data_IF_458696611787
#
_entry.id   IF_458696611787
#
_cell.length_a   1.000
_cell.length_b   1.000
_cell.length_c   1.000
_cell.angle_alpha   90.00
_cell.angle_beta   90.00
_cell.angle_gamma   90.00
#
_symmetry.space_group_name_H-M   'P 1'
#
loop_
_entity.id
_entity.type
_entity.pdbx_description
1 polymer ?
#
# COMPACT_ATOMS: atom_id res chain seq x y z
N UNK A 1 -32.56 -28.05 53.02
CA UNK A 1 -33.05 -26.98 52.60
C UNK A 1 -32.16 -25.83 52.25
N UNK A 2 -31.08 -25.04 53.06
CA UNK A 2 -30.15 -23.98 52.60
C UNK A 2 -29.28 -24.55 51.71
N UNK A 3 -29.04 -25.18 51.15
CA UNK A 3 -28.01 -25.86 50.30
C UNK A 3 -28.31 -25.69 49.04
N UNK A 4 -29.73 -25.81 48.98
CA UNK A 4 -30.43 -26.05 47.71
C UNK A 4 -30.40 -24.75 46.97
N UNK A 5 -30.88 -23.95 48.38
CA UNK A 5 -31.03 -21.94 47.73
C UNK A 5 -30.09 -21.33 47.41
N UNK A 6 -28.64 -22.16 48.08
CA UNK A 6 -27.59 -21.32 47.75
C UNK A 6 -27.54 -21.61 46.51
N UNK A 7 -27.21 -22.62 46.15
CA UNK A 7 -27.45 -23.49 44.59
C UNK A 7 -27.88 -22.48 43.99
N UNK A 8 -29.65 -22.17 43.68
CA UNK A 8 -29.91 -21.11 42.50
C UNK A 8 -29.86 -20.24 42.80
N UNK A 9 -29.38 -19.49 43.99
CA UNK A 9 -29.26 -18.24 44.07
C UNK A 9 -27.50 -18.01 43.18
N UNK A 10 -26.76 -18.74 43.18
CA UNK A 10 -25.91 -18.95 42.56
C UNK A 10 -25.70 -18.84 40.65
N UNK A 11 -26.58 -19.94 40.23
CA UNK A 11 -27.29 -19.75 38.97
C UNK A 11 -27.31 -18.89 38.67
N UNK A 12 -28.38 -17.89 39.34
CA UNK A 12 -29.39 -17.17 38.60
C UNK A 12 -28.57 -15.73 38.56
N UNK A 13 -27.27 -15.53 39.56
CA UNK A 13 -26.47 -14.47 39.59
C UNK A 13 -25.46 -14.64 38.34
N UNK A 14 -24.80 -16.08 37.96
CA UNK A 14 -24.42 -16.54 37.12
C UNK A 14 -24.85 -16.24 35.73
N UNK A 15 -25.86 -16.82 35.51
CA UNK A 15 -27.23 -16.10 34.25
C UNK A 15 -27.64 -14.60 34.00
N UNK A 16 -27.36 -13.75 34.94
CA UNK A 16 -27.70 -12.63 35.56
C UNK A 16 -26.26 -11.99 34.46
N UNK A 17 -25.06 -12.28 35.20
CA UNK A 17 -23.64 -11.77 34.52
C UNK A 17 -23.54 -12.16 33.10
N UNK A 18 -23.96 -13.31 32.67
CA UNK A 18 -24.02 -13.66 31.29
C UNK A 18 -24.79 -13.20 30.70
N UNK A 19 -26.07 -12.82 31.01
CA UNK A 19 -26.53 -11.77 29.99
C UNK A 19 -26.21 -10.50 30.04
N UNK A 20 -25.85 -9.77 31.34
CA UNK A 20 -25.05 -8.84 30.74
C UNK A 20 -24.16 -7.93 30.13
N UNK A 21 -22.84 -9.27 30.18
CA UNK A 21 -21.95 -9.78 29.37
C UNK A 21 -22.32 -9.78 27.90
N UNK A 22 -23.59 -10.32 27.11
CA UNK A 22 -23.89 -10.52 26.07
C UNK A 22 -24.39 -9.40 25.56
N UNK A 23 -25.17 -8.61 26.54
CA UNK A 23 -26.09 -7.11 26.67
C UNK A 23 -25.03 -6.39 25.88
N UNK A 24 -23.77 -6.14 26.76
CA UNK A 24 -22.48 -4.49 26.84
C UNK A 24 -22.04 -5.19 25.81
N UNK A 25 -21.71 -6.49 25.03
CA UNK A 25 -21.58 -7.23 24.13
C UNK A 25 -21.72 -6.68 22.83
N UNK A 26 -22.99 -6.89 22.93
CA UNK A 26 -24.04 -6.16 21.87
C UNK A 26 -24.21 -5.06 21.85
N UNK A 27 -24.19 -4.12 22.82
CA UNK A 27 -24.45 -2.81 22.72
C UNK A 27 -22.82 -2.19 22.36
N UNK A 28 -21.74 -2.83 22.66
CA UNK A 28 -20.50 -2.15 21.84
C UNK A 28 -20.03 -2.50 20.40
N UNK A 29 -21.11 -3.62 19.96
CA UNK A 29 -20.89 -3.98 18.60
C UNK A 29 -21.72 -2.78 17.61
N UNK A 30 -20.53 -1.93 16.54
CA UNK A 30 -20.68 -1.31 15.67
C UNK A 30 -20.67 -0.06 16.40
N UNK A 31 -20.29 0.57 17.59
CA UNK A 31 -19.60 1.74 17.89
C UNK A 31 -17.88 1.77 17.95
N UNK A 32 -17.23 3.07 17.75
CA UNK A 32 -15.56 3.02 17.96
C UNK A 32 -14.90 3.19 19.35
N UNK A 33 -13.82 2.15 19.21
CA UNK A 33 -13.24 1.96 20.25
C UNK A 33 -13.16 3.37 21.14
N UNK A 34 -13.33 3.48 22.54
CA UNK A 34 -12.51 4.68 22.88
C UNK A 34 -10.87 4.75 23.49
N UNK A 35 -10.40 3.17 23.45
CA UNK A 35 -8.96 3.43 24.11
C UNK A 35 -8.26 3.33 23.07
N UNK A 36 -7.63 4.03 22.31
CA UNK A 36 -6.77 4.29 21.42
C UNK A 36 -5.73 5.18 20.89
N UNK A 37 -4.31 3.85 20.34
CA UNK A 37 -3.09 4.89 20.15
C UNK A 37 -2.72 5.11 18.84
N UNK A 38 -3.21 6.54 18.72
CA UNK A 38 -2.32 6.80 16.81
C UNK A 38 -1.21 5.89 16.49
N UNK A 39 -1.04 5.81 15.74
CA UNK A 39 0.18 5.63 14.65
C UNK A 39 0.38 6.11 13.56
N UNK A 40 1.55 7.01 13.48
CA UNK A 40 1.66 7.62 12.04
C UNK A 40 1.40 9.39 12.20
N UNK A 41 0.73 9.79 11.03
CA UNK A 41 -0.14 10.72 10.90
C UNK A 41 -1.54 11.10 10.88
N UNK A 42 -2.23 12.18 11.34
CA UNK A 42 -3.98 12.32 11.60
C UNK A 42 -4.44 11.89 9.98
N UNK A 43 -5.58 10.78 9.98
CA UNK A 43 -6.09 10.86 8.68
C UNK A 43 -6.76 11.95 8.64
N UNK A 44 -6.38 13.07 7.31
CA UNK A 44 -7.61 13.64 7.75
C UNK A 44 -8.98 13.79 6.86
N UNK A 45 -8.94 12.75 6.12
CA UNK A 45 -9.83 11.94 5.61
C UNK A 45 -10.98 11.52 5.93
N UNK A 46 -12.24 11.29 5.34
CA UNK A 46 -13.37 10.40 5.42
C UNK A 46 -12.83 8.89 5.84
N UNK A 47 -11.73 8.52 5.89
CA UNK A 47 -11.64 6.96 6.56
C UNK A 47 -10.50 7.16 7.92
N UNK A 48 -11.06 6.41 8.33
CA UNK A 48 -10.26 5.80 9.47
C UNK A 48 -9.97 4.38 9.98
N UNK A 49 -8.77 3.88 10.16
CA UNK A 49 -8.36 2.60 10.22
C UNK A 49 -8.06 2.10 12.08
N UNK A 50 -9.02 1.21 12.50
CA UNK A 50 -8.35 1.05 13.65
C UNK A 50 -8.26 -0.69 13.59
N UNK A 51 -7.25 -1.05 14.04
CA UNK A 51 -6.55 -2.04 14.31
C UNK A 51 -6.49 -2.82 16.12
N UNK A 52 -6.88 -3.56 16.23
CA UNK A 52 -7.01 -4.48 17.59
C UNK A 52 -5.89 -4.38 17.59
N UNK A 53 -5.12 -4.42 19.45
CA UNK A 53 -3.98 -4.50 19.54
C UNK A 53 -3.61 -6.03 19.49
N UNK A 54 -4.07 -7.62 19.63
CA UNK A 54 -4.04 -8.69 19.81
C UNK A 54 -3.97 -8.79 18.08
N UNK A 55 -4.50 -8.15 17.39
CA UNK A 55 -4.35 -9.06 15.61
C UNK A 55 -3.11 -7.68 15.44
N UNK A 56 -3.06 -6.53 15.22
CA UNK A 56 -1.83 -6.33 15.16
C UNK A 56 -0.44 -6.98 15.60
N UNK A 57 -0.12 -7.37 16.78
CA UNK A 57 0.66 -8.25 17.60
C UNK A 57 0.72 -9.89 16.38
N UNK A 58 -0.49 -10.15 16.07
CA UNK A 58 -0.22 -11.47 15.62
C UNK A 58 0.20 -11.18 14.32
N UNK A 59 -0.22 -10.70 13.53
CA UNK A 59 0.06 -9.94 12.07
C UNK A 59 2.40 -9.96 12.09
N UNK A 60 2.27 -9.37 12.73
CA UNK A 60 3.68 -8.97 13.09
C UNK A 60 4.48 -10.23 13.59
N UNK A 61 3.79 -10.99 14.17
CA UNK A 61 4.76 -12.23 14.36
C UNK A 61 4.31 -12.93 13.48
N UNK A 62 3.75 -12.85 12.40
CA UNK A 62 3.37 -13.87 11.15
C UNK A 62 4.49 -13.53 10.36
N UNK A 63 4.39 -11.94 10.01
CA UNK A 63 5.74 -11.78 9.20
C UNK A 63 6.99 -11.53 9.71
N UNK A 64 7.34 -11.68 10.74
CA UNK A 64 8.08 -11.86 11.41
C UNK A 64 9.43 -12.88 10.91
N UNK A 65 10.22 -12.71 10.07
CA UNK A 65 11.20 -13.84 9.75
C UNK A 65 11.13 -14.14 8.19
N UNK A 66 9.75 -13.36 7.25
CA UNK A 66 9.72 -13.83 6.16
C UNK A 66 10.49 -12.76 5.35
N UNK A 67 11.71 -13.54 5.11
CA UNK A 67 12.56 -12.38 4.69
C UNK A 67 12.79 -12.66 3.05
N UNK A 68 12.31 -14.06 2.42
CA UNK A 68 12.62 -14.83 1.01
C UNK A 68 11.36 -14.50 0.40
N UNK A 69 10.36 -14.90 0.42
CA UNK A 69 9.12 -14.50 -0.25
C UNK A 69 7.58 -14.04 0.16
N UNK A 70 7.21 -13.18 -0.38
CA UNK A 70 6.05 -12.87 -0.32
C UNK A 70 5.46 -13.80 0.61
N UNK A 71 4.43 -12.97 1.18
CA UNK A 71 3.03 -13.89 2.30
C UNK A 71 2.01 -12.79 2.81
N UNK A 72 0.62 -13.43 3.19
CA UNK A 72 0.01 -12.80 3.09
C UNK A 72 -1.36 -13.26 3.72
N UNK A 73 -2.36 -12.35 3.90
CA UNK A 73 -3.42 -13.44 4.71
C UNK A 73 -4.63 -12.19 4.45
N UNK A 74 -5.77 -12.50 5.39
CA UNK A 74 -7.09 -11.57 5.09
C UNK A 74 -7.36 -10.99 6.47
N UNK A 75 -7.62 -9.89 6.18
CA UNK A 75 -7.97 -9.13 7.16
C UNK A 75 -9.73 -9.24 7.90
N UNK A 76 -10.12 -9.72 8.99
CA UNK A 76 -11.19 -9.68 9.12
C UNK A 76 -12.06 -8.39 10.05
N UNK A 77 -13.07 -8.52 9.87
CA UNK A 77 -13.71 -7.07 10.83
C UNK A 77 -14.75 -6.45 10.73
N UNK A 78 -15.14 -5.01 10.99
CA UNK A 78 -16.42 -4.23 10.26
C UNK A 78 -16.03 -3.43 10.01
N UNK A 79 -17.36 -2.28 9.31
CA UNK A 79 -17.44 -1.45 8.77
C UNK A 79 -18.52 -0.61 9.72
N UNK A 80 -17.45 0.81 10.17
CA UNK A 80 -18.89 1.45 11.39
C UNK A 80 -18.89 2.89 10.19
N UNK A 81 -19.72 3.17 10.30
CA UNK A 81 -20.12 4.54 9.79
C UNK A 81 -20.24 5.52 11.37
N UNK A 82 -19.33 6.36 11.75
CA UNK A 82 -19.68 7.49 13.00
C UNK A 82 -19.26 8.35 12.23
N UNK A 83 -19.96 9.71 12.97
CA UNK A 83 -19.39 11.01 12.72
C UNK A 83 -19.62 11.58 11.14
N UNK A 84 -20.07 10.79 10.04
CA UNK A 84 -19.95 11.07 8.29
C UNK A 84 -18.37 10.83 8.12
N UNK A 85 -17.47 9.53 8.89
CA UNK A 85 -16.55 9.50 8.56
C UNK A 85 -16.84 7.41 8.29
N UNK A 86 -16.31 7.12 7.78
CA UNK A 86 -16.45 5.32 7.15
C UNK A 86 -15.46 5.09 8.22
N UNK A 87 -15.12 3.63 9.40
CA UNK A 87 -14.42 3.64 10.22
C UNK A 87 -14.21 1.98 9.85
N UNK A 88 -12.72 1.92 9.40
CA UNK A 88 -12.32 0.49 9.47
C UNK A 88 -12.25 -0.01 10.63
N UNK A 89 -12.82 -1.62 11.33
CA UNK A 89 -12.24 -2.04 12.63
C UNK A 89 -11.84 -3.53 12.27
N UNK A 90 -10.00 -3.99 12.35
CA UNK A 90 -9.65 -4.92 11.90
C UNK A 90 -9.88 -5.76 13.42
N UNK A 91 -10.70 -6.89 13.53
CA UNK A 91 -10.55 -7.57 14.35
C UNK A 91 -10.44 -8.81 14.47
N UNK A 92 -9.95 -9.44 13.22
CA UNK A 92 -9.03 -10.66 12.96
C UNK A 92 -8.07 -11.13 11.88
N UNK A 93 -7.60 -11.85 12.12
CA UNK A 93 -6.58 -11.79 11.16
C UNK A 93 -6.32 -13.74 10.60
N UNK A 94 -6.48 -13.97 8.85
CA UNK A 94 -6.46 -15.42 8.91
C UNK A 94 -4.95 -15.09 7.67
N UNK A 95 -4.32 -16.38 8.31
CA UNK A 95 -3.06 -16.49 7.30
C UNK A 95 -3.43 -17.11 5.85
N UNK A 96 -2.90 -16.70 4.84
CA UNK A 96 -3.33 -17.52 3.52
C UNK A 96 -2.12 -18.53 3.32
N UNK A 97 -2.69 -20.13 3.94
CA UNK A 97 -1.76 -20.37 3.66
C UNK A 97 -1.47 -21.87 2.61
N UNK A 98 -2.06 -21.44 1.41
CA UNK A 98 -2.18 -22.11 0.52
C UNK A 98 -2.24 -21.55 -0.70
N UNK A 99 -1.52 -19.70 -0.50
CA UNK A 99 -0.70 -18.81 -1.17
C UNK A 99 0.13 -19.17 -2.53
N UNK A 100 -0.09 -19.03 -3.24
CA UNK A 100 1.35 -19.10 -4.39
C UNK A 100 2.29 -17.86 -4.31
N UNK A 101 3.60 -17.46 -3.74
CA UNK A 101 4.35 -16.60 -3.61
C UNK A 101 5.69 -16.66 -4.04
N UNK A 102 6.06 -15.59 -4.92
CA UNK A 102 7.42 -15.96 -4.91
C UNK A 102 7.97 -14.21 -4.27
N UNK A 103 9.38 -13.51 -4.40
CA UNK A 103 10.03 -12.74 -3.85
C UNK A 103 9.05 -11.12 -3.94
N UNK A 104 8.23 -11.43 -5.40
CA UNK A 104 7.18 -10.04 -5.82
C UNK A 104 6.12 -10.36 -5.77
N UNK A 105 5.36 -11.36 -5.64
CA UNK A 105 4.19 -11.88 -5.98
C UNK A 105 3.42 -12.67 -5.13
N UNK A 106 2.26 -12.67 -4.31
CA UNK A 106 1.55 -13.08 -3.56
C UNK A 106 0.14 -13.48 -4.60
N UNK A 107 -0.21 -15.24 -4.79
CA UNK A 107 -1.41 -15.41 -5.39
C UNK A 107 -2.08 -16.10 -4.63
N UNK A 108 -3.35 -15.54 -4.29
CA UNK A 108 -4.68 -16.36 -3.30
C UNK A 108 -5.33 -16.82 -4.24
N UNK A 109 -4.78 -18.58 -4.17
CA UNK A 109 -5.41 -19.98 -4.71
C UNK A 109 -6.61 -19.92 -4.62
N UNK A 110 -7.68 -21.17 -5.28
CA UNK A 110 -8.40 -21.21 -4.65
C UNK A 110 -8.40 -22.04 -3.43
N UNK A 111 -7.74 -23.03 -3.18
CA UNK A 111 -7.60 -23.58 -1.60
C UNK A 111 -7.36 -22.46 -0.28
N UNK A 112 -6.42 -21.14 -0.82
CA UNK A 112 -6.69 -20.25 -0.08
C UNK A 112 -7.95 -19.82 0.30
N UNK A 113 -9.10 -19.30 -0.85
CA UNK A 113 -10.16 -18.89 -0.42
C UNK A 113 -11.04 -20.15 0.47
N UNK A 114 -10.66 -21.08 0.15
CA UNK A 114 -11.23 -21.91 0.58
C UNK A 114 -11.34 -22.47 2.50
N UNK A 115 -9.98 -22.42 2.61
CA UNK A 115 -9.75 -22.33 3.92
C UNK A 115 -9.65 -20.99 4.69
N UNK A 116 -10.11 -19.75 4.25
CA UNK A 116 -10.13 -18.64 3.91
C UNK A 116 -12.04 -18.78 4.39
N UNK A 117 -12.90 -19.05 3.78
CA UNK A 117 -14.03 -19.49 3.79
C UNK A 117 -14.63 -19.90 5.17
N UNK A 118 -14.49 -21.52 5.07
CA UNK A 118 -14.04 -21.93 6.32
C UNK A 118 -13.28 -21.94 7.43
N UNK A 119 -12.45 -20.36 7.92
CA UNK A 119 -11.87 -19.53 9.29
C UNK A 119 -13.11 -18.84 9.62
N UNK A 120 -13.25 -18.23 8.31
CA UNK A 120 -14.37 -16.94 8.59
C UNK A 120 -16.09 -17.36 9.36
N UNK A 121 -16.42 -18.68 8.64
CA UNK A 121 -17.21 -19.65 9.44
C UNK A 121 -17.21 -20.58 10.99
N UNK A 122 -16.24 -20.35 11.04
CA UNK A 122 -15.86 -20.81 12.31
C UNK A 122 -15.91 -19.89 13.60
N UNK A 123 -14.85 -18.84 12.88
CA UNK A 123 -14.26 -18.28 14.25
C UNK A 123 -14.75 -16.90 13.75
N UNK A 124 -15.65 -16.44 12.80
CA UNK A 124 -15.47 -14.97 12.77
C UNK A 124 -16.60 -14.79 12.05
N UNK A 125 -18.03 -15.23 12.73
CA UNK A 125 -19.32 -15.01 12.53
C UNK A 125 -19.66 -14.11 12.62
N UNK A 126 -20.55 -13.46 11.71
CA UNK A 126 -21.38 -12.19 11.57
C UNK A 126 -19.96 -11.30 11.31
N UNK A 127 -18.65 -11.36 10.73
CA UNK A 127 -18.11 -10.24 10.64
C UNK A 127 -17.56 -10.19 8.90
N UNK A 128 -16.88 -9.40 8.40
CA UNK A 128 -16.32 -9.00 7.29
C UNK A 128 -15.18 -9.30 6.31
N UNK A 129 -14.93 -9.22 5.52
CA UNK A 129 -13.55 -9.67 5.10
C UNK A 129 -13.27 -7.64 4.62
N UNK A 130 -12.55 -6.96 5.46
CA UNK A 130 -12.24 -5.65 5.47
C UNK A 130 -11.34 -5.43 4.47
N UNK A 131 -10.31 -6.61 4.20
CA UNK A 131 -8.88 -6.31 3.33
C UNK A 131 -7.99 -7.41 3.65
N UNK A 132 -6.42 -6.90 3.07
CA UNK A 132 -5.83 -8.24 3.12
C UNK A 132 -4.35 -7.47 3.66
N UNK A 133 -3.47 -7.96 3.47
CA UNK A 133 -2.48 -8.29 4.02
C UNK A 133 -0.87 -9.23 2.98
N UNK A 134 -0.39 -8.56 3.04
CA UNK A 134 1.06 -8.90 2.17
C UNK A 134 2.47 -8.31 2.62
N UNK A 135 3.39 -8.76 2.77
CA UNK A 135 4.84 -8.85 2.77
C UNK A 135 5.95 -8.15 2.08
N UNK A 136 6.56 -7.17 1.96
CA UNK A 136 7.44 -7.40 0.67
C UNK A 136 8.63 -6.94 1.29
N UNK A 137 9.56 -8.21 1.29
CA UNK A 137 10.95 -8.13 1.75
C UNK A 137 12.12 -7.71 0.72
N UNK A 138 12.26 -6.32 1.63
CA UNK A 138 13.33 -5.46 1.07
C UNK A 138 12.93 -4.88 0.00
N UNK A 139 11.65 -4.66 0.01
CA UNK A 139 10.92 -3.60 -1.16
C UNK A 139 10.84 -1.86 -0.61
N UNK A 140 10.43 -1.96 0.54
CA UNK A 140 9.73 -0.72 1.10
C UNK A 140 8.28 -1.10 0.79
N UNK A 141 7.55 -0.14 0.88
CA UNK A 141 5.93 -0.13 1.52
C UNK A 141 5.22 0.66 0.03
N UNK A 142 4.85 -0.12 -0.62
CA UNK A 142 3.95 0.23 -2.42
C UNK A 142 3.15 -0.94 -2.59
N UNK A 143 2.41 -0.55 -3.40
CA UNK A 143 1.38 -1.23 -4.35
C UNK A 143 2.01 -1.31 -5.54
N UNK A 144 3.08 -2.51 -5.83
CA UNK A 144 3.04 -2.88 -7.08
C UNK A 144 1.85 -2.84 -8.16
N UNK A 145 1.92 -2.96 -9.39
CA UNK A 145 1.19 -3.31 -10.22
C UNK A 145 -0.13 -4.60 -10.68
N UNK A 146 1.03 -5.75 -9.59
CA UNK A 146 0.42 -6.69 -9.31
C UNK A 146 -1.02 -6.62 -8.11
N UNK A 147 -0.21 -6.22 -7.13
CA UNK A 147 -1.05 -5.84 -5.64
C UNK A 147 -2.43 -4.97 -6.31
N UNK A 148 -1.85 -3.66 -6.76
CA UNK A 148 -2.88 -2.77 -7.54
C UNK A 148 -4.02 -4.16 -8.21
N UNK A 149 -3.49 -4.83 -8.96
CA UNK A 149 -5.08 -5.59 -9.53
C UNK A 149 -5.44 -6.59 -8.90
N UNK A 150 -4.51 -7.08 -7.58
CA UNK A 150 -5.53 -8.04 -6.51
C UNK A 150 -6.60 -6.93 -6.01
N UNK A 151 -5.88 -5.79 -5.47
CA UNK A 151 -7.12 -5.01 -4.66
C UNK A 151 -8.27 -4.66 -5.83
N UNK A 152 -7.76 -4.36 -7.01
CA UNK A 152 -8.94 -4.10 -7.96
C UNK A 152 -10.33 -5.16 -8.37
N UNK A 153 -9.88 -6.60 -8.31
CA UNK A 153 -10.22 -7.71 -8.74
C UNK A 153 -10.99 -8.18 -7.74
N UNK A 154 -10.11 -8.47 -6.27
CA UNK A 154 -10.74 -9.48 -5.58
C UNK A 154 -11.01 -9.06 -4.45
N UNK A 155 -10.33 -7.50 -4.18
CA UNK A 155 -11.00 -6.44 -2.44
C UNK A 155 -11.11 -5.02 -3.29
N UNK A 156 -12.41 -5.30 -4.33
CA UNK A 156 -12.87 -4.39 -4.61
C UNK A 156 -14.18 -3.64 -3.76
N UNK A 157 -14.69 -3.92 -2.85
CA UNK A 157 -15.24 -3.06 -2.15
C UNK A 157 -14.14 -1.40 -1.41
N UNK A 158 -15.23 -0.34 -1.78
CA UNK A 158 -14.61 0.52 -1.11
C UNK A 158 -14.25 0.71 -0.02
N UNK A 159 -14.35 -0.17 0.81
CA UNK A 159 -14.02 0.54 2.13
C UNK A 159 -12.59 -1.00 2.36
N UNK A 160 -12.73 -1.72 1.19
CA UNK A 160 -11.51 -2.85 1.58
C UNK A 160 -10.32 -1.90 1.62
N UNK A 161 -9.07 -2.75 2.23
CA UNK A 161 -7.98 -1.91 2.40
C UNK A 161 -6.29 -3.22 1.82
N UNK A 162 -5.81 -2.69 1.60
CA UNK A 162 -4.55 -3.45 1.58
C UNK A 162 -3.68 -3.08 2.58
N UNK A 163 -2.72 -3.80 3.57
CA UNK A 163 -1.93 -3.66 4.40
C UNK A 163 -0.59 -4.51 3.88
N UNK A 164 0.50 -3.48 4.06
CA UNK A 164 1.85 -3.58 3.62
C UNK A 164 3.11 -3.66 4.66
N UNK A 165 3.72 -4.92 4.84
CA UNK A 165 4.84 -4.80 5.81
C UNK A 165 6.52 -5.11 4.96
N UNK A 166 7.18 -4.53 5.37
CA UNK A 166 8.86 -4.78 5.24
C UNK A 166 9.51 -5.69 6.46
N UNK A 167 9.27 -6.20 6.62
CA UNK A 167 9.71 -7.42 7.70
C UNK A 167 11.37 -6.90 7.63
N UNK A 168 12.32 -6.82 6.70
CA UNK A 168 13.61 -6.04 6.51
C UNK A 168 14.07 -4.87 6.97
N UNK A 169 13.00 -4.11 6.61
CA UNK A 169 12.73 -2.60 6.67
C UNK A 169 12.19 -2.12 7.91
N UNK A 170 11.54 -2.82 9.15
CA UNK A 170 10.21 -2.89 9.64
C UNK A 170 9.66 -1.16 9.48
N UNK A 171 9.65 -1.23 7.99
CA UNK A 171 7.89 -0.32 7.45
C UNK A 171 7.06 -1.18 7.12
N UNK A 172 5.53 -0.30 7.55
CA UNK A 172 4.48 -0.60 7.06
C UNK A 172 3.62 0.35 6.95
N UNK A 173 2.68 0.05 6.20
CA UNK A 173 1.44 1.20 6.10
C UNK A 173 0.14 0.33 4.99
N UNK A 174 -1.00 1.28 5.30
CA UNK A 174 -1.95 0.46 4.86
C UNK A 174 -2.46 1.52 3.46
N UNK A 175 -3.04 1.48 2.59
CA UNK A 175 -3.53 1.31 1.49
C UNK A 175 -5.58 1.21 1.26
N UNK A 176 -5.65 2.14 0.81
CA UNK A 176 -7.57 2.60 0.66
C UNK A 176 -7.55 2.66 -0.44
N UNK A 177 -8.90 3.15 -0.77
CA UNK A 177 -9.78 4.01 -2.03
C UNK A 177 -9.87 4.96 -1.33
N UNK A 178 -9.88 6.06 -1.88
CA UNK A 178 -9.98 7.67 -2.21
C UNK A 178 -10.31 7.73 -3.53
N UNK A 179 -11.66 8.56 -3.52
CA UNK A 179 -12.28 8.74 -4.69
C UNK A 179 -11.99 8.15 -6.48
N UNK A 180 -11.97 6.86 -6.07
CA UNK A 180 -11.78 5.88 -7.39
C UNK A 180 -10.26 5.65 -7.15
N UNK A 181 -9.53 5.98 -6.36
CA UNK A 181 -7.98 5.69 -6.78
C UNK A 181 -7.58 5.13 -5.08
N UNK A 182 -6.24 4.68 -5.12
CA UNK A 182 -5.59 3.85 -4.21
C UNK A 182 -4.50 4.41 -3.61
N UNK A 183 -4.47 5.10 -2.38
CA UNK A 183 -4.26 5.82 -1.33
C UNK A 183 -3.73 5.34 -0.63
N UNK A 184 -2.47 5.86 0.10
CA UNK A 184 -1.76 5.40 1.23
C UNK A 184 -2.37 6.46 2.02
N UNK A 185 -2.55 5.34 3.12
CA UNK A 185 -3.56 5.94 4.55
C UNK A 185 -2.27 6.64 5.24
N UNK A 186 -2.28 7.89 5.96
CA UNK A 186 -0.99 8.52 6.54
C UNK A 186 -0.47 8.33 8.12
N UNK A 187 -1.72 7.31 8.40
CA UNK A 187 -1.45 6.71 10.02
C UNK A 187 -3.04 5.66 10.32
N UNK A 188 -2.77 5.06 11.02
CA UNK A 188 -3.86 4.08 11.38
C UNK A 188 -4.14 4.34 13.34
N UNK A 189 -5.11 4.02 13.90
CA UNK A 189 -5.50 3.49 15.53
C UNK A 189 -5.24 2.23 15.75
N UNK A 190 -4.14 2.53 16.81
CA UNK A 190 -4.25 0.19 17.23
C UNK A 190 -5.65 1.14 18.57
N UNK A 191 -5.71 -0.18 18.78
CA UNK A 191 -7.14 -0.04 20.13
C UNK A 191 -7.01 -1.44 20.62
N UNK A 192 -7.45 -1.18 22.18
CA UNK A 192 -7.57 -2.58 23.12
C UNK A 192 -8.98 -1.86 23.76
N UNK A 193 -9.60 -2.82 24.65
CA UNK A 193 -10.69 -2.55 25.59
C UNK A 193 -9.82 -1.42 26.75
N UNK A 194 -10.69 -0.69 27.26
CA UNK A 194 -10.75 0.24 27.99
C UNK A 194 -9.84 -0.16 29.53
N UNK A 195 -9.20 0.65 29.63
CA UNK A 195 -7.98 0.08 30.74
C UNK A 195 -6.86 -1.06 30.67
N UNK A 196 -7.13 -1.33 29.29
CA UNK A 196 -5.32 -2.32 28.92
C UNK A 196 -4.61 -1.49 28.32
N UNK A 197 -3.62 -1.21 28.79
CA UNK A 197 -1.90 -0.92 27.99
C UNK A 197 -1.99 -0.74 26.57
N UNK A 198 -2.28 0.12 25.82
CA UNK A 198 -1.90 -0.27 24.41
C UNK A 198 -0.09 -0.03 24.08
N UNK A 199 0.72 -1.08 23.17
CA UNK A 199 1.80 -0.91 22.98
C UNK A 199 2.17 -0.97 21.61
N UNK A 200 3.06 -0.11 20.98
CA UNK A 200 3.45 -0.47 19.82
C UNK A 200 4.55 -0.72 19.85
N UNK A 201 4.93 -1.64 18.87
CA UNK A 201 5.67 -2.67 18.67
C UNK A 201 7.54 -1.76 18.54
N UNK A 202 7.61 -0.71 18.03
CA UNK A 202 8.62 -0.45 17.90
C UNK A 202 8.81 0.54 19.65
N UNK A 203 8.13 0.54 20.62
CA UNK A 203 8.30 1.27 22.00
C UNK A 203 9.16 0.29 22.91
N UNK A 204 8.59 -1.63 22.39
CA UNK A 204 9.39 -2.16 23.03
C UNK A 204 10.54 -2.91 22.98
N UNK A 205 11.64 -2.18 21.42
CA UNK A 205 12.62 -2.24 21.55
C UNK A 205 13.41 -1.30 22.37
N UNK A 206 13.09 0.09 22.43
CA UNK A 206 13.76 1.23 23.40
C UNK A 206 13.38 0.16 23.95
N UNK A 207 12.88 0.14 25.23
CA UNK A 207 12.57 -0.82 26.50
C UNK A 207 13.53 -1.29 26.92
N UNK A 208 14.31 -2.50 25.80
CA UNK A 208 14.91 -3.84 25.87
C UNK A 208 16.44 -3.59 26.19
N UNK A 209 16.57 -2.09 24.58
CA UNK A 209 17.92 -1.43 24.69
C UNK A 209 18.49 -0.49 26.12
N UNK A 210 17.67 0.25 26.57
CA UNK A 210 17.77 1.25 27.80
C UNK A 210 18.16 0.45 29.31
N UNK A 211 18.18 -0.90 29.20
CA UNK A 211 18.73 -1.67 30.22
C UNK A 211 20.12 -1.54 30.66
N UNK A 212 20.04 -0.84 31.98
CA UNK A 212 22.08 -0.74 31.93
C UNK A 212 22.66 -2.02 32.28
N UNK A 213 23.31 -2.06 31.19
CA UNK A 213 24.58 -3.23 31.50
C UNK A 213 25.46 -2.29 32.03
N UNK A 214 26.05 -3.29 33.57
CA UNK A 214 27.02 -2.72 33.86
C UNK A 214 28.34 -3.74 33.63
N UNK A 215 28.74 -2.86 33.03
CA UNK A 215 30.07 -3.66 32.49
C UNK A 215 31.17 -2.46 31.80
N UNK A 216 32.00 -1.93 32.99
CA UNK A 216 33.24 -1.13 32.21
C UNK A 216 34.22 -1.82 31.38
N UNK A 217 35.00 -1.32 30.45
CA UNK A 217 36.35 -1.32 30.04
C UNK A 217 36.47 -1.79 29.08
N UNK A 218 35.65 -1.76 27.94
CA UNK A 218 36.03 -2.94 26.99
C UNK A 218 35.58 -1.79 25.51
N UNK A 219 34.54 -1.38 25.37
CA UNK A 219 33.78 -0.45 24.88
C UNK A 219 34.42 0.59 23.90
N UNK A 220 35.40 1.42 24.20
CA UNK A 220 36.37 2.45 23.46
C UNK A 220 36.83 1.40 22.40
N UNK A 221 37.50 0.84 22.36
CA UNK A 221 38.12 0.47 21.04
C UNK A 221 37.17 -0.22 20.04
N UNK A 222 36.11 -1.28 20.62
CA UNK A 222 35.14 -1.94 19.49
C UNK A 222 34.18 -0.53 18.89
N UNK A 223 34.03 0.60 19.81
CA UNK A 223 33.34 1.72 19.05
C UNK A 223 33.79 2.34 18.10
N UNK A 224 35.36 2.53 18.32
CA UNK A 224 36.23 3.35 17.16
C UNK A 224 36.30 2.09 16.05
N UNK A 225 36.25 0.62 16.16
CA UNK A 225 36.72 -0.05 15.24
C UNK A 225 35.51 -0.37 14.05
N UNK A 226 34.37 -0.34 14.91
CA UNK A 226 32.87 0.05 14.72
C UNK A 226 32.59 0.89 13.72
N UNK A 227 33.04 2.41 14.22
CA UNK A 227 32.98 3.40 13.16
C UNK A 227 34.13 3.92 11.95
N UNK A 228 35.23 3.23 12.17
CA UNK A 228 35.90 2.32 10.76
C UNK A 228 35.10 1.55 9.67
N UNK A 229 34.92 0.50 10.29
CA UNK A 229 33.51 -0.55 9.31
C UNK A 229 32.96 0.46 8.88
N UNK A 230 32.16 1.23 9.49
CA UNK A 230 30.84 1.80 9.07
C UNK A 230 31.05 3.09 7.81
N UNK A 231 32.76 3.49 8.17
CA UNK A 231 33.21 4.69 7.11
C UNK A 231 33.42 3.91 5.62
N UNK A 232 34.26 2.67 6.14
CA UNK A 232 34.62 1.93 4.99
C UNK A 232 33.30 1.13 4.22
N UNK A 233 32.57 0.95 4.70
CA UNK A 233 31.12 0.33 4.32
C UNK A 233 30.54 2.07 3.48
N UNK A 234 30.75 3.03 4.04
CA UNK A 234 30.09 4.39 3.19
C UNK A 234 30.91 4.32 1.99
N UNK A 235 31.88 4.77 2.39
CA UNK A 235 32.74 5.00 0.80
C UNK A 235 32.96 3.92 -0.07
N UNK A 236 32.49 2.73 0.23
CA UNK A 236 32.43 1.11 -0.35
C UNK A 236 30.72 1.35 -1.60
N UNK A 237 29.74 1.93 -0.51
CA UNK A 237 28.40 1.81 -1.42
C UNK A 237 28.35 3.50 -1.91
N UNK A 238 29.13 4.15 -1.88
CA UNK A 238 29.43 5.12 -2.48
C UNK A 238 30.05 5.20 -3.89
N UNK A 239 31.12 4.58 -4.09
CA UNK A 239 31.98 3.85 -4.70
C UNK A 239 30.95 2.66 -6.17
N UNK A 240 30.27 2.07 -5.77
CA UNK A 240 29.45 1.25 -5.84
C UNK A 240 27.80 2.36 -7.09
N UNK A 241 27.66 2.90 -5.72
CA UNK A 241 26.77 4.11 -6.58
C UNK A 241 27.27 4.86 -7.86
N UNK A 242 28.66 5.42 -7.84
CA UNK A 242 29.21 5.81 -8.67
C UNK A 242 29.48 5.14 -10.31
N UNK A 243 29.69 3.81 -9.53
CA UNK A 243 30.26 2.65 -11.37
C UNK A 243 28.89 2.37 -11.76
N UNK A 244 27.28 1.87 -10.87
CA UNK A 244 26.33 1.91 -11.58
C UNK A 244 26.21 3.26 -12.31
N UNK A 245 26.26 4.20 -11.71
CA UNK A 245 25.76 5.71 -12.26
C UNK A 245 26.52 5.77 -13.62
N UNK A 246 27.54 5.44 -14.00
CA UNK A 246 28.24 5.18 -15.12
C UNK A 246 27.96 4.14 -15.71
N UNK A 247 27.80 3.02 -15.73
CA UNK A 247 26.89 2.09 -16.29
C UNK A 247 25.44 2.57 -17.11
N UNK A 248 24.52 3.00 -16.14
CA UNK A 248 23.17 3.84 -16.78
C UNK A 248 23.74 4.49 -17.66
N UNK A 249 24.85 5.58 -17.42
CA UNK A 249 24.77 6.81 -18.98
C UNK A 249 25.31 5.62 -20.00
N UNK A 250 26.02 5.08 -19.56
CA UNK A 250 26.39 4.34 -20.72
C UNK A 250 25.18 3.57 -22.16
N UNK A 251 24.32 3.08 -20.71
CA UNK A 251 22.82 2.35 -21.03
C UNK A 251 22.26 2.94 -22.23
N UNK A 252 22.14 3.88 -21.21
CA UNK A 252 21.20 5.28 -21.88
C UNK A 252 22.13 5.72 -23.47
N UNK A 253 23.40 5.70 -23.70
CA UNK A 253 23.98 6.63 -24.55
C UNK A 253 23.95 4.92 -25.82
N UNK A 254 23.71 3.86 -25.59
CA UNK A 254 23.47 2.92 -26.41
C UNK A 254 21.96 2.83 -26.63
N UNK A 255 21.20 3.25 -25.91
CA UNK A 255 19.47 3.43 -26.28
C UNK A 255 19.65 4.61 -27.63
N UNK A 256 19.87 5.63 -27.03
CA UNK A 256 20.12 6.33 -27.88
C UNK A 256 20.49 6.18 -29.35
N UNK A 257 21.74 5.75 -29.58
CA UNK A 257 22.19 5.27 -30.71
C UNK A 257 21.38 4.16 -31.29
N UNK A 258 21.13 3.45 -30.86
CA UNK A 258 19.68 2.42 -31.16
C UNK A 258 18.44 3.37 -31.62
N UNK A 259 18.21 4.22 -31.11
CA UNK A 259 16.91 5.11 -31.47
C UNK A 259 16.76 5.85 -33.06
N UNK A 260 18.51 6.32 -32.69
CA UNK A 260 18.68 6.81 -33.72
C UNK A 260 19.32 6.02 -34.98
N UNK A 261 19.35 5.15 -34.81
CA UNK A 261 19.63 3.89 -36.18
C UNK A 261 18.09 3.56 -36.70
N UNK A 262 17.56 3.25 -35.70
CA UNK A 262 15.87 2.86 -36.09
C UNK A 262 15.49 3.81 -36.87
N UNK A 263 15.41 5.60 -36.18
CA UNK A 263 14.69 6.15 -36.94
C UNK A 263 15.42 6.52 -38.37
N UNK A 264 16.95 6.63 -38.57
CA UNK A 264 17.36 6.38 -40.19
C UNK A 264 16.96 5.47 -41.06
N UNK A 265 16.82 3.92 -40.21
CA UNK A 265 16.68 3.08 -41.26
C UNK A 265 14.63 3.17 -41.39
N UNK A 266 14.16 3.33 -40.71
CA UNK A 266 12.75 4.05 -40.92
C UNK A 266 12.53 5.31 -42.13
N UNK A 267 13.05 6.30 -41.62
CA UNK A 267 13.13 7.11 -42.92
C UNK A 267 13.54 6.55 -43.97
N UNK A 268 14.66 5.62 -44.66
CA UNK A 268 15.16 4.83 -45.85
C UNK A 268 13.42 4.22 -46.10
N UNK A 269 12.86 3.29 -45.27
CA UNK A 269 12.07 2.51 -45.73
C UNK A 269 10.85 3.23 -46.24
N UNK A 270 10.49 4.66 -45.68
CA UNK A 270 9.60 5.55 -45.63
C UNK A 270 9.74 5.94 -47.79
N UNK A 271 10.53 6.28 -47.60
CA UNK A 271 11.30 7.05 -49.26
C UNK A 271 10.96 5.87 -49.86
N UNK A 272 11.37 4.50 -49.85
CA UNK A 272 10.98 3.42 -50.89
C UNK A 272 9.91 3.33 -50.64
N UNK A 273 8.91 3.44 -50.26
CA UNK A 273 7.57 3.10 -50.05
C UNK A 273 6.86 4.64 -51.35
N UNK A 274 7.16 5.86 -50.74
CA UNK A 274 7.02 6.66 -51.63
C UNK A 274 7.81 6.16 -52.90
N UNK A 275 8.56 6.01 -53.23
CA UNK A 275 8.94 5.97 -54.52
C UNK A 275 8.10 4.61 -55.29
N UNK A 276 7.76 3.45 -54.80
CA UNK A 276 6.71 2.70 -54.96
C UNK A 276 5.40 2.39 -55.30
N UNK A 277 4.92 3.82 -54.45
CA UNK A 277 3.77 4.14 -54.95
C UNK A 277 3.89 5.18 -55.81
N UNK A 278 4.51 5.87 -56.04
CA UNK A 278 5.13 6.61 -57.27
C UNK A 278 4.74 5.87 -58.91
N UNK A 279 5.85 4.77 -58.41
CA UNK A 279 5.66 3.68 -59.85
C UNK A 279 4.54 2.80 -59.69
N UNK A 280 3.38 2.81 -58.76
CA UNK A 280 1.92 1.87 -58.65
C UNK A 280 1.43 3.15 -59.70
N UNK A 281 0.77 4.23 -59.03
CA UNK A 281 0.48 4.72 -59.63
C UNK A 281 0.61 5.60 -60.88
N UNK A 282 2.07 5.37 -61.52
CA UNK A 282 2.51 5.97 -62.86
C UNK A 282 2.14 4.17 -63.68
N UNK A 283 1.72 3.40 -63.26
CA UNK A 283 1.45 2.20 -63.72
C UNK A 283 0.43 1.89 -63.97
N UNK A 284 -0.87 2.77 -62.97
CA UNK A 284 -2.42 2.97 -62.58
C UNK A 284 -2.86 3.94 -63.73
N UNK A 285 -2.25 4.56 -64.01
CA UNK A 285 -1.91 5.62 -64.83
C UNK A 285 -2.11 5.15 -66.37
N UNK A 286 -0.75 4.29 -66.64
CA UNK A 286 -0.68 3.83 -68.01
C UNK A 286 -1.84 2.90 -68.12
N UNK A 287 -2.22 2.14 -67.39
CA UNK A 287 -3.08 0.85 -67.39
C UNK A 287 -4.62 1.24 -67.55
N UNK A 288 -5.24 2.61 -67.71
CA UNK A 288 -6.26 3.47 -67.68
C UNK A 288 -6.98 2.68 -66.07
N UNK A 289 -6.73 2.37 -65.19
CA UNK A 289 -6.70 1.97 -64.31
C UNK A 289 -7.42 3.08 -62.60
N UNK A 290 -7.87 4.17 -63.40
CA UNK A 290 -8.11 4.78 -62.34
C UNK A 290 -9.05 4.70 -60.93
N UNK A 291 -8.50 4.71 -59.67
CA UNK A 291 -9.35 4.37 -58.98
C UNK A 291 -10.42 5.14 -58.94
N UNK A 292 -12.32 4.45 -58.69
CA UNK A 292 -13.16 5.28 -58.42
C UNK A 292 -12.78 6.16 -57.23
N UNK A 293 -13.43 6.90 -57.12
CA UNK A 293 -13.86 7.46 -55.63
C UNK A 293 -14.73 7.19 -55.05
N UNK A 294 -14.36 5.53 -54.48
CA UNK A 294 -15.29 5.32 -53.26
C UNK A 294 -15.81 6.41 -51.88
N UNK A 295 -16.85 5.86 -51.88
CA UNK A 295 -17.86 6.79 -50.86
C UNK A 295 -17.21 7.31 -49.93
N UNK A 296 -17.41 8.70 -49.45
CA UNK A 296 -16.74 9.35 -47.95
C UNK A 296 -17.51 8.98 -47.09
N UNK A 297 -16.93 8.22 -46.11
CA UNK A 297 -17.52 7.58 -44.79
C UNK A 297 -17.95 9.16 -44.47
N UNK A 298 -18.61 9.11 -43.56
CA UNK A 298 -19.55 10.62 -42.84
C UNK A 298 -18.56 11.04 -41.99
N UNK A 299 -17.91 12.18 -41.96
CA UNK A 299 -16.68 13.17 -41.03
C UNK A 299 -17.90 12.92 -39.39
N UNK A 300 -16.80 13.00 -38.41
CA UNK A 300 -17.50 13.29 -37.26
C UNK A 300 -17.27 14.92 -37.16
N UNK A 301 -18.71 15.60 -36.28
CA UNK A 301 -19.23 16.68 -36.28
C UNK A 301 -18.09 17.73 -35.10
N UNK A 302 -18.04 18.96 -35.94
CA UNK A 302 -17.07 19.21 -35.22
C UNK A 302 -17.20 19.84 -33.94
N UNK A 303 -17.26 19.32 -32.55
CA UNK A 303 -17.51 19.85 -31.47
C UNK A 303 -16.35 18.90 -30.38
N UNK A 304 -15.36 20.12 -29.47
CA UNK A 304 -14.33 19.74 -28.46
C UNK A 304 -13.23 19.67 -29.20
N UNK A 305 -12.54 20.86 -29.83
CA UNK A 305 -11.53 20.91 -29.64
C UNK A 305 -11.41 22.56 -28.45
N UNK A 306 -11.06 21.81 -27.20
CA UNK A 306 -10.92 22.91 -26.42
C UNK A 306 -10.22 21.76 -24.86
N UNK A 307 -8.95 22.35 -25.07
CA UNK A 307 -7.86 22.27 -23.41
C UNK A 307 -7.11 21.26 -23.17
N UNK A 308 -6.24 22.00 -24.09
CA UNK A 308 -4.47 21.71 -23.28
C UNK A 308 -4.89 22.26 -21.60
N UNK A 309 -3.84 21.38 -20.93
CA UNK A 309 -3.67 22.59 -19.52
C UNK A 309 -2.46 22.93 -20.00
N UNK A 310 -2.51 24.29 -19.69
CA UNK A 310 -1.35 25.24 -19.68
C UNK A 310 -0.76 25.06 -17.91
N UNK A 311 0.72 24.93 -18.30
CA UNK A 311 1.37 25.16 -16.49
C UNK A 311 0.88 26.64 -16.36
N UNK A 312 0.54 26.98 -15.24
CA UNK A 312 0.11 27.96 -14.11
C UNK A 312 1.88 28.02 -13.69
N UNK A 313 1.61 29.87 -13.41
CA UNK A 313 3.09 30.12 -12.73
C UNK A 313 3.45 30.52 -11.66
N UNK A 314 4.13 30.01 -10.50
CA UNK A 314 4.08 30.32 -9.43
C UNK A 314 3.80 32.05 -8.75
N UNK A 315 3.44 31.98 -7.59
CA UNK A 315 2.82 33.48 -7.12
C UNK A 315 4.07 33.86 -6.37
N UNK A 316 4.65 35.56 -6.28
CA UNK A 316 4.82 36.59 -5.50
C UNK A 316 5.81 36.28 -4.18
N UNK A 317 6.38 37.22 -4.82
CA UNK A 317 7.40 37.80 -3.34
C UNK A 317 7.02 39.35 -3.40
N UNK A 318 6.96 40.14 -2.52
CA UNK A 318 6.61 41.46 -2.45
C UNK A 318 7.60 42.67 -2.12
N UNK A 319 6.58 43.29 -3.58
CA UNK A 319 7.54 44.96 -3.55
C UNK A 319 7.60 45.76 -2.09
N UNK A 320 8.39 46.15 -2.09
CA UNK A 320 9.13 47.53 -1.12
C UNK A 320 8.15 49.14 -1.83
N UNK A 321 7.50 49.48 -0.75
CA UNK A 321 6.56 50.17 -0.61
C UNK A 321 8.22 51.86 -0.60
N UNK A 322 8.36 52.73 -1.51
CA UNK A 322 8.98 54.07 -1.66
C UNK A 322 7.86 55.12 -1.42
N UNK A 323 7.46 55.85 -0.35
CA UNK A 323 6.96 57.19 0.05
C UNK A 323 8.58 58.16 -0.34
N UNK A 324 7.91 59.47 -0.31
CA UNK A 324 9.12 60.21 -0.27
C UNK A 324 10.18 60.90 -1.09
N UNK A 325 9.72 62.15 -1.62
CA UNK A 325 10.38 63.17 -1.60
C UNK A 325 10.39 63.68 -2.99
N UNK A 326 9.54 64.82 -3.13
CA UNK A 326 9.83 66.32 -3.50
C UNK A 326 10.67 66.48 -4.53
N UNK A 327 9.81 67.83 -5.66
CA UNK A 327 10.57 68.63 -6.25
C UNK A 327 10.10 68.65 -7.80
#
# INVERSE_FOLDING_TARGET
MAKKEKQKAAEKKAAKKQREKVQAAQEAEGALPQNILPVGERVQGNKNIYIAQKVYRQIHKFTEGKTENESGGILVGEFVEEFGKQNILIEGFIEAKHCEATPQTLTFTHQTWEAVDKEMEKKHQGKSIVGWIHTHPDFGIFLSNYDTFIQENFFKEENQIAYVIDPIRGEEGFYFWEEGKIERCPGFYLYDKTGVPIKALKAEQQEEEERPEKGGGVLAGIQTALLVVLSAVVVMLGFQVVSLNEQVNMLSANVGNLLDEARLNFAVIAQEQQGMDARISAIEDLLGLSPQPSQAEPEPSPDAQSAQPQASPAAGEPTPSQEDANG
#
